data_IF_327543597530
#
_entry.id   IF_327543597530
#
_cell.length_a   1.000
_cell.length_b   1.000
_cell.length_c   1.000
_cell.angle_alpha   90.00
_cell.angle_beta   90.00
_cell.angle_gamma   90.00
#
_symmetry.space_group_name_H-M   'P 1'
#
loop_
_entity.id
_entity.type
_entity.pdbx_description
1 polymer ?
#
# COMPACT_ATOMS: atom_id res chain seq x y z
N UNK A 1 -11.45 3.32 -10.41
CA UNK A 1 -11.11 1.77 -9.38
C UNK A 1 -12.06 1.72 -8.82
N UNK A 2 -12.67 0.48 -8.39
CA UNK A 2 -13.71 -0.25 -7.43
C UNK A 2 -12.48 -0.28 -5.81
N UNK A 3 -13.13 -0.03 -4.84
CA UNK A 3 -12.14 -0.50 -3.61
C UNK A 3 -11.20 -1.88 -3.82
N UNK A 4 -11.57 -2.62 -4.28
CA UNK A 4 -11.17 -4.04 -4.58
C UNK A 4 -9.84 -3.73 -5.41
N UNK A 5 -10.06 -3.23 -6.60
CA UNK A 5 -8.93 -3.49 -7.59
C UNK A 5 -7.44 -1.95 -6.79
N UNK A 6 -7.97 -1.54 -6.28
CA UNK A 6 -7.10 -0.26 -5.46
C UNK A 6 -6.29 -1.16 -4.45
N UNK A 7 -6.88 -2.06 -3.59
CA UNK A 7 -6.54 -2.98 -2.73
C UNK A 7 -5.47 -4.32 -3.56
N UNK A 8 -6.09 -4.95 -4.69
CA UNK A 8 -4.99 -5.75 -5.67
C UNK A 8 -4.14 -4.94 -6.32
N UNK A 9 -4.09 -3.83 -6.56
CA UNK A 9 -2.74 -2.88 -7.01
C UNK A 9 -1.97 -2.17 -6.09
N UNK A 10 -2.36 -2.37 -4.41
CA UNK A 10 -1.46 -2.34 -3.70
C UNK A 10 -0.84 -3.39 -3.39
N UNK A 11 -1.08 -4.43 -3.37
CA UNK A 11 -0.27 -5.77 -2.71
C UNK A 11 0.81 -5.97 -4.29
N UNK A 12 -0.26 -6.11 -5.40
CA UNK A 12 0.88 -6.08 -6.56
C UNK A 12 2.22 -4.97 -6.60
N UNK A 13 2.08 -3.97 -5.91
CA UNK A 13 2.83 -2.91 -6.05
C UNK A 13 4.21 -3.17 -5.04
N UNK A 14 3.26 -3.60 -3.56
CA UNK A 14 4.04 -4.03 -3.03
C UNK A 14 5.20 -4.82 -3.10
N UNK A 15 4.68 -6.18 -3.40
CA UNK A 15 5.46 -7.34 -3.94
C UNK A 15 6.55 -7.17 -5.09
N UNK A 16 6.58 -6.13 -6.18
CA UNK A 16 6.98 -5.70 -6.71
C UNK A 16 8.89 -5.09 -6.04
N UNK A 17 7.61 -4.17 -5.46
CA UNK A 17 8.79 -3.51 -4.81
C UNK A 17 9.87 -4.27 -3.67
N UNK A 18 9.15 -4.98 -2.60
CA UNK A 18 9.68 -5.86 -1.60
C UNK A 18 10.39 -6.66 -2.39
N UNK A 19 10.66 -7.33 -3.92
CA UNK A 19 11.32 -8.36 -4.48
C UNK A 19 13.12 -7.61 -5.11
N UNK A 20 12.78 -6.09 -4.76
CA UNK A 20 14.07 -5.05 -5.07
C UNK A 20 14.36 -4.20 -3.39
N UNK A 21 13.64 -4.96 -2.46
CA UNK A 21 14.09 -4.13 -0.90
C UNK A 21 14.05 -2.68 -0.87
N UNK A 22 12.77 -2.41 -2.41
CA UNK A 22 12.44 -0.83 -2.18
C UNK A 22 11.26 -0.62 -1.13
N UNK A 23 11.58 0.58 -0.26
CA UNK A 23 10.17 0.88 0.44
C UNK A 23 10.16 2.40 -0.24
N UNK A 24 8.81 2.60 -0.42
CA UNK A 24 8.05 4.20 -0.34
C UNK A 24 6.98 4.71 0.37
N UNK A 25 7.23 6.23 0.89
CA UNK A 25 6.30 6.91 1.47
C UNK A 25 5.29 6.40 0.87
N UNK A 26 4.02 6.94 2.13
CA UNK A 26 2.50 7.36 1.95
C UNK A 26 2.32 8.35 0.61
N UNK A 27 3.40 8.97 1.05
CA UNK A 27 2.74 10.16 0.00
C UNK A 27 3.25 9.87 -1.66
N UNK A 28 4.35 8.99 -1.91
CA UNK A 28 4.86 8.47 -3.44
C UNK A 28 3.79 7.48 -3.32
N UNK A 29 2.77 6.60 -2.92
CA UNK A 29 2.07 5.67 -2.87
C UNK A 29 0.82 6.39 -3.36
N UNK A 30 0.35 7.75 -2.87
CA UNK A 30 -0.52 8.42 -3.00
C UNK A 30 -0.29 9.39 -4.53
N UNK A 31 0.79 9.39 -4.87
CA UNK A 31 0.82 10.09 -6.36
C UNK A 31 0.76 9.02 -7.03
N UNK A 32 1.50 7.58 -7.25
CA UNK A 32 1.33 6.93 -7.99
C UNK A 32 -0.38 6.73 -7.95
N UNK A 33 -0.87 6.41 -6.77
CA UNK A 33 -2.47 6.26 -6.88
C UNK A 33 -3.16 7.10 -7.77
N UNK A 34 -2.92 8.11 -7.71
CA UNK A 34 -3.27 9.62 -8.31
C UNK A 34 -3.25 9.56 -10.07
N UNK A 35 -2.10 9.43 -10.14
CA UNK A 35 -2.13 9.03 -11.71
C UNK A 35 -3.08 7.63 -12.22
N UNK A 36 -3.07 7.33 -11.57
CA UNK A 36 -4.26 5.99 -12.13
C UNK A 36 -5.75 6.14 -11.33
N UNK A 37 -6.47 7.47 -10.58
CA UNK A 37 -7.43 8.29 -10.78
C UNK A 37 -8.29 7.27 -9.19
N UNK A 38 -7.03 7.00 -8.42
CA UNK A 38 -8.02 6.48 -7.12
C UNK A 38 -7.09 7.67 -6.63
N UNK A 39 -7.24 8.76 -6.58
CA UNK A 39 -6.43 9.31 -5.15
C UNK A 39 -7.20 9.17 -3.69
N UNK A 40 -6.27 9.34 -2.63
CA UNK A 40 -6.89 9.30 -1.47
C UNK A 40 -6.76 10.43 -0.82
N UNK A 41 -6.38 11.54 -1.36
CA UNK A 41 -6.10 13.01 -0.88
C UNK A 41 -5.53 13.32 -0.04
N UNK A 42 -5.47 12.35 1.20
CA UNK A 42 -4.24 12.63 2.29
C UNK A 42 -3.56 11.35 2.51
N UNK A 43 -2.47 11.60 3.15
CA UNK A 43 -1.97 10.28 3.66
C UNK A 43 -2.56 9.15 4.99
N UNK A 44 -3.53 10.06 5.99
CA UNK A 44 -4.54 9.30 6.81
C UNK A 44 -5.50 8.34 6.20
N UNK A 45 -6.03 9.28 5.10
CA UNK A 45 -6.74 8.40 4.69
C UNK A 45 -5.99 7.00 3.52
N UNK A 46 -5.28 7.37 3.20
CA UNK A 46 -4.49 6.60 2.19
C UNK A 46 -3.57 5.24 3.55
N UNK A 47 -3.21 6.12 4.65
CA UNK A 47 -2.85 4.87 5.75
C UNK A 47 -3.73 3.68 5.91
N UNK A 48 -5.51 4.31 6.06
CA UNK A 48 -6.34 3.18 6.08
C UNK A 48 -6.69 2.23 5.07
N UNK A 49 -6.46 2.93 3.83
CA UNK A 49 -6.32 2.08 2.72
C UNK A 49 -5.07 1.02 2.65
N UNK A 50 -4.58 1.29 2.83
CA UNK A 50 -2.98 0.44 3.16
C UNK A 50 -3.16 -0.64 4.17
N UNK A 51 -3.70 -0.19 5.22
CA UNK A 51 -4.57 -1.15 6.09
C UNK A 51 -5.22 -2.30 5.29
N UNK A 52 -6.15 -1.54 4.77
CA UNK A 52 -7.56 -2.53 4.35
C UNK A 52 -6.85 -3.51 2.99
N UNK A 53 -5.78 -2.59 2.56
CA UNK A 53 -5.70 -3.84 1.34
C UNK A 53 -4.55 -4.81 1.95
N UNK A 54 -3.99 -4.71 2.97
CA UNK A 54 -3.06 -5.82 4.25
C UNK A 54 -4.15 -6.73 4.32
N UNK A 55 -5.26 -6.42 5.01
CA UNK A 55 -6.17 -7.41 5.26
C UNK A 55 -6.88 -8.02 4.55
N UNK A 56 -6.83 -7.17 3.20
CA UNK A 56 -7.89 -8.32 2.23
C UNK A 56 -6.71 -9.17 1.45
N UNK A 57 -5.43 -8.72 1.81
CA UNK A 57 -3.94 -10.12 0.87
C UNK A 57 -3.79 -10.68 1.93
N UNK A 58 -4.11 -10.95 3.77
CA UNK A 58 -3.71 -11.35 4.84
C UNK A 58 -4.62 -13.24 4.53
N UNK A 59 -5.60 -12.53 3.84
CA UNK A 59 -6.85 -14.20 3.87
C UNK A 59 -6.33 -14.77 2.37
N UNK A 60 -5.53 -13.96 1.81
CA UNK A 60 -5.04 -14.42 0.38
C UNK A 60 -4.15 -15.40 -0.35
N UNK A 61 -3.06 -14.45 0.47
CA UNK A 61 -1.75 -14.78 0.13
C UNK A 61 -0.58 -14.22 1.08
N UNK A 62 0.10 -15.00 2.10
CA UNK A 62 1.05 -14.59 3.04
C UNK A 62 2.00 -13.48 2.67
N UNK A 63 2.76 -13.78 1.53
CA UNK A 63 3.66 -13.02 0.98
C UNK A 63 3.35 -11.70 0.97
N UNK A 64 1.94 -11.41 0.45
CA UNK A 64 2.16 -9.83 -0.51
C UNK A 64 1.65 -9.03 0.82
N UNK A 65 1.00 -9.65 1.81
CA UNK A 65 0.90 -8.80 2.88
C UNK A 65 1.91 -8.32 4.07
N UNK A 66 2.69 -9.46 4.25
CA UNK A 66 4.09 -9.17 4.50
C UNK A 66 4.69 -8.08 3.47
N UNK A 67 4.88 -8.06 2.16
CA UNK A 67 5.27 -7.46 1.42
C UNK A 67 4.73 -5.60 1.41
N UNK A 68 3.32 -6.23 1.53
CA UNK A 68 2.70 -4.79 2.18
C UNK A 68 3.33 -3.44 3.58
N UNK A 69 3.73 -4.61 4.37
CA UNK A 69 4.02 -4.17 5.63
C UNK A 69 5.16 -3.88 5.37
N UNK A 70 6.33 -4.39 4.57
CA UNK A 70 7.73 -3.64 4.46
C UNK A 70 7.73 -2.64 3.57
N UNK A 71 6.83 -2.06 2.45
CA UNK A 71 7.29 -1.26 1.74
C UNK A 71 6.62 0.12 1.73
N UNK A 72 5.12 0.15 2.11
CA UNK A 72 4.88 1.37 2.32
C UNK A 72 5.21 2.19 3.85
N UNK A 73 5.77 3.25 4.03
CA UNK A 73 6.23 3.51 4.95
C UNK A 73 5.70 5.08 5.40
N UNK A 74 5.66 5.11 6.45
CA UNK A 74 5.21 7.02 7.15
C UNK A 74 6.70 7.54 6.90
N UNK A 75 5.95 9.23 6.77
CA UNK A 75 7.59 10.15 6.85
C UNK A 75 8.16 9.55 8.26
N UNK A 76 8.02 8.96 8.94
CA UNK A 76 9.47 8.42 9.33
C UNK A 76 10.49 7.02 9.58
N UNK A 77 9.77 6.28 8.30
CA UNK A 77 9.97 5.44 8.18
C UNK A 77 9.74 3.78 9.05
N UNK A 78 8.76 4.44 9.59
CA UNK A 78 7.23 3.30 10.31
C UNK A 78 6.38 2.66 9.56
N UNK A 79 5.74 1.57 10.67
CA UNK A 79 4.30 1.09 9.84
C UNK A 79 3.59 2.14 9.76
N UNK A 80 3.05 2.78 9.20
CA UNK A 80 1.60 3.96 8.84
C UNK A 80 0.60 3.63 9.13
N UNK A 81 -0.05 2.26 9.93
CA UNK A 81 -1.37 2.20 10.33
C UNK A 81 -1.26 1.22 11.52
N UNK A 82 0.19 1.83 11.93
CA UNK A 82 0.22 0.96 14.01
C UNK A 82 -0.23 2.02 14.82
#
# INVERSE_FOLDING_TARGET
MTKIEIYDFIGELAIALYSKQITISLSALNAILEDRGAAYGNNRGLASGVAAAYRHWEQKDPVIYHAIAFTFRDKHGNIPWD
#
